data_IF_832276440175
#
_entry.id   IF_832276440175
#
_cell.length_a   1.000
_cell.length_b   1.000
_cell.length_c   1.000
_cell.angle_alpha   90.00
_cell.angle_beta   90.00
_cell.angle_gamma   90.00
#
_symmetry.space_group_name_H-M   'P 1'
#
loop_
_entity.id
_entity.type
_entity.pdbx_description
1 polymer ?
#
# COMPACT_ATOMS: atom_id res chain seq x y z
N UNK A 1 6.60 -6.64 19.98
CA UNK A 1 6.28 -6.01 18.85
C UNK A 1 5.73 -5.41 18.53
N UNK A 2 5.17 -4.20 18.09
CA UNK A 2 4.15 -3.62 17.57
C UNK A 2 3.61 -3.82 16.44
N UNK A 3 2.26 -4.35 16.67
CA UNK A 3 1.23 -4.70 15.61
C UNK A 3 0.27 -3.38 15.37
N UNK A 4 0.14 -3.55 14.03
CA UNK A 4 -1.14 -2.16 13.53
C UNK A 4 -1.95 -3.19 12.99
N UNK A 5 -2.98 -2.96 13.36
CA UNK A 5 -4.26 -3.71 12.12
C UNK A 5 -4.45 -2.53 11.16
N UNK A 6 -4.65 -3.01 9.91
CA UNK A 6 -4.74 -2.69 8.86
C UNK A 6 -6.07 -1.74 8.72
N UNK A 7 -6.49 -0.53 8.36
CA UNK A 7 -7.84 0.32 7.76
C UNK A 7 -7.43 0.78 6.70
N UNK A 8 -8.46 0.64 5.83
CA UNK A 8 -8.65 0.83 4.39
C UNK A 8 -8.85 2.59 4.74
N UNK A 9 -8.41 3.12 3.27
CA UNK A 9 -8.81 4.76 3.21
C UNK A 9 -8.26 5.10 1.89
N UNK A 10 -9.72 5.72 1.60
CA UNK A 10 -9.98 6.28 0.57
C UNK A 10 -9.69 7.68 0.04
N UNK A 11 -9.41 8.24 -1.29
CA UNK A 11 -8.88 9.53 -1.33
C UNK A 11 -10.46 10.46 -1.88
N UNK A 12 -10.48 11.17 -0.94
CA UNK A 12 -11.89 12.27 -1.38
C UNK A 12 -12.05 13.19 -2.43
N UNK A 13 -11.04 12.85 -2.85
CA UNK A 13 -11.30 14.08 -4.60
C UNK A 13 -10.76 15.41 -3.67
N UNK A 14 -10.21 15.66 -2.74
CA UNK A 14 -10.49 17.20 -1.91
C UNK A 14 -8.76 17.22 -1.63
N UNK A 15 -7.89 18.16 -1.49
CA UNK A 15 -7.22 18.58 -0.79
C UNK A 15 -7.05 19.56 0.26
N UNK A 16 -6.09 19.57 1.45
CA UNK A 16 -5.81 20.53 2.10
C UNK A 16 -6.21 21.82 1.73
N UNK A 17 -5.69 22.35 2.54
CA UNK A 17 -5.54 24.14 2.42
C UNK A 17 -3.50 24.16 2.37
N UNK A 18 -3.19 25.06 0.66
CA UNK A 18 -1.83 25.22 0.80
C UNK A 18 -1.42 25.99 1.68
N UNK A 19 -0.48 24.93 2.85
CA UNK A 19 0.27 25.70 4.13
C UNK A 19 1.75 25.79 3.13
N UNK A 20 2.50 27.12 2.67
CA UNK A 20 3.85 27.15 2.27
C UNK A 20 3.79 26.61 0.62
N UNK A 21 2.38 26.58 0.42
CA UNK A 21 2.53 25.86 -1.08
C UNK A 21 2.55 24.19 -0.83
N UNK A 22 2.36 23.90 -0.46
CA UNK A 22 2.33 22.40 0.16
C UNK A 22 1.03 22.26 0.45
N UNK A 23 0.06 21.15 -0.49
CA UNK A 23 -1.41 20.70 -0.37
C UNK A 23 -0.53 19.68 0.20
N UNK A 24 -1.88 18.45 0.85
CA UNK A 24 -1.88 16.81 1.07
C UNK A 24 -3.22 16.48 0.47
N UNK A 25 -3.35 15.09 -0.14
CA UNK A 25 -4.55 14.89 -0.45
C UNK A 25 -5.46 14.68 0.84
N UNK A 26 -6.86 14.79 1.05
CA UNK A 26 -7.31 14.31 2.41
C UNK A 26 -8.16 12.82 2.21
N UNK A 27 -7.73 12.27 2.76
CA UNK A 27 -8.31 10.25 2.96
C UNK A 27 -9.35 10.18 4.30
N UNK A 28 -10.01 9.43 3.78
CA UNK A 28 -11.20 9.08 4.39
C UNK A 28 -11.43 7.40 4.95
N UNK A 29 -11.50 7.12 5.89
CA UNK A 29 -11.36 6.04 7.03
C UNK A 29 -12.75 5.49 5.96
N UNK A 30 -12.97 3.85 5.60
CA UNK A 30 -13.83 3.36 4.82
C UNK A 30 -14.64 2.87 6.46
N UNK A 31 -14.54 2.33 7.43
CA UNK A 31 -15.48 1.91 8.19
C UNK A 31 -15.74 2.91 8.99
N UNK A 32 -14.94 4.04 9.33
CA UNK A 32 -15.25 5.24 10.47
C UNK A 32 -15.98 6.26 9.64
N UNK A 33 -15.56 6.88 8.48
CA UNK A 33 -15.78 8.15 7.88
C UNK A 33 -14.75 9.28 8.38
N UNK A 34 -13.84 9.09 8.84
CA UNK A 34 -12.74 10.17 9.83
C UNK A 34 -12.04 10.53 8.48
N UNK A 35 -11.54 11.71 8.49
CA UNK A 35 -10.81 12.66 7.05
C UNK A 35 -9.83 12.92 7.74
N UNK A 36 -8.60 12.63 7.10
CA UNK A 36 -6.87 13.12 7.78
C UNK A 36 -6.76 13.54 6.31
N UNK A 37 -5.33 14.39 6.38
CA UNK A 37 -4.64 14.28 5.36
C UNK A 37 -3.79 13.06 5.00
N UNK A 38 -3.47 12.83 3.97
CA UNK A 38 -2.28 11.78 3.82
C UNK A 38 -0.86 11.62 4.02
N UNK A 39 -0.66 12.47 4.98
CA UNK A 39 0.28 12.63 6.13
C UNK A 39 0.07 12.19 6.87
N UNK A 40 -0.97 11.99 7.79
CA UNK A 40 -1.67 12.27 9.03
C UNK A 40 -1.66 10.60 9.42
N UNK A 41 -2.11 9.60 7.57
CA UNK A 41 -2.55 8.67 7.61
C UNK A 41 -1.98 7.54 8.69
N UNK A 42 -2.39 6.37 9.41
CA UNK A 42 -1.99 5.78 10.85
C UNK A 42 -0.88 4.99 9.98
N UNK A 43 0.24 4.07 11.19
CA UNK A 43 0.13 3.42 10.82
C UNK A 43 -0.24 2.14 10.54
N UNK A 44 -0.03 0.96 9.24
CA UNK A 44 -1.30 -0.08 8.49
C UNK A 44 -2.21 0.45 7.86
N UNK A 45 -2.74 1.95 7.61
CA UNK A 45 -3.32 2.34 6.31
C UNK A 45 -3.08 1.74 5.24
N UNK A 46 -3.90 1.31 4.28
CA UNK A 46 -4.12 0.61 3.14
C UNK A 46 -5.01 1.66 2.31
N UNK A 47 -4.29 1.91 0.89
CA UNK A 47 -5.43 3.00 -0.18
C UNK A 47 -4.76 2.24 -1.53
N UNK A 48 -5.93 2.43 -2.41
CA UNK A 48 -5.80 2.51 -3.62
C UNK A 48 -5.33 3.56 -4.33
N UNK A 49 -3.50 3.10 -4.69
CA UNK A 49 -3.04 4.53 -5.37
C UNK A 49 -3.33 4.55 -7.15
N UNK A 50 -4.48 3.85 -7.68
CA UNK A 50 -4.95 3.80 -8.68
C UNK A 50 -6.69 5.05 -8.81
N UNK A 51 -6.61 5.08 -7.51
CA UNK A 51 -8.12 5.81 -7.35
C UNK A 51 -7.98 7.38 -8.15
N UNK A 52 -8.97 7.33 -8.95
CA UNK A 52 -9.11 8.50 -9.80
C UNK A 52 -9.63 9.64 -8.92
N UNK A 53 -8.69 10.78 -8.63
CA UNK A 53 -9.38 11.97 -8.25
C UNK A 53 -10.63 12.69 -8.03
N UNK A 54 -10.77 12.40 -9.72
CA UNK A 54 -12.26 13.31 -9.85
C UNK A 54 -12.49 12.38 -11.21
N UNK A 55 -12.84 11.23 -10.74
CA UNK A 55 -13.70 10.10 -11.81
C UNK A 55 -12.58 10.08 -13.38
N UNK A 56 -11.44 10.60 -13.44
CA UNK A 56 -10.73 10.06 -14.59
C UNK A 56 -9.61 8.93 -14.52
N UNK A 57 -9.86 7.87 -14.86
CA UNK A 57 -9.26 6.65 -14.98
C UNK A 57 -7.75 6.93 -15.93
N UNK A 58 -7.03 7.95 -15.33
CA UNK A 58 -5.73 8.38 -16.31
C UNK A 58 -4.52 7.57 -15.52
N UNK A 59 -4.50 7.31 -14.53
CA UNK A 59 -3.84 6.77 -13.37
C UNK A 59 -3.20 5.23 -13.51
N UNK A 60 -4.12 4.67 -13.96
CA UNK A 60 -3.56 3.32 -14.48
C UNK A 60 -2.66 3.00 -14.71
N UNK A 61 -1.96 3.07 -15.38
CA UNK A 61 -0.43 3.27 -15.58
C UNK A 61 0.81 3.40 -15.04
N UNK A 62 0.39 4.13 -13.72
CA UNK A 62 1.69 5.07 -13.16
C UNK A 62 2.15 4.11 -12.30
N UNK A 63 1.20 2.71 -11.39
CA UNK A 63 1.59 2.15 -10.59
C UNK A 63 1.51 0.49 -11.07
N UNK A 64 2.36 0.01 -10.36
CA UNK A 64 2.80 -1.99 -10.77
C UNK A 64 0.80 -1.81 -10.11
N UNK A 65 0.42 -2.98 -10.28
CA UNK A 65 -0.91 -3.38 -10.12
C UNK A 65 -1.03 -5.10 -9.60
N UNK A 66 -1.56 -5.07 -8.68
CA UNK A 66 -2.36 -6.86 -8.53
C UNK A 66 -2.78 -7.56 -9.18
N UNK A 67 -3.10 -8.60 -9.06
CA UNK A 67 -4.28 -9.20 -10.34
C UNK A 67 -5.43 -9.18 -10.22
N UNK A 68 -5.97 -7.67 -9.57
CA UNK A 68 -7.26 -7.57 -9.68
C UNK A 68 -7.00 -6.07 -10.36
N UNK A 69 -6.18 -5.44 -10.68
CA UNK A 69 -5.85 -4.31 -11.70
C UNK A 69 -5.64 -3.51 -10.65
N UNK A 70 -5.37 -3.80 -9.32
CA UNK A 70 -5.68 -2.56 -8.51
C UNK A 70 -4.07 -2.13 -7.87
N UNK A 71 -3.85 -0.92 -7.42
CA UNK A 71 -2.40 -0.93 -7.10
C UNK A 71 -2.15 -0.45 -5.56
N UNK A 72 -2.25 -1.24 -4.68
CA UNK A 72 -1.99 -1.36 -3.33
C UNK A 72 -1.28 -0.70 -2.46
N UNK A 73 -0.93 0.73 -1.30
CA UNK A 73 0.22 1.02 -0.84
C UNK A 73 -0.61 0.97 0.91
N UNK A 74 0.44 0.35 1.83
CA UNK A 74 0.15 0.85 2.91
C UNK A 74 1.44 1.41 4.00
N UNK A 75 1.09 2.15 5.00
CA UNK A 75 1.89 3.14 5.74
C UNK A 75 2.37 2.39 6.73
N UNK A 76 4.17 2.53 6.12
CA UNK A 76 5.14 1.44 7.34
C UNK A 76 5.11 2.50 8.56
N UNK A 77 5.71 1.58 9.75
CA UNK A 77 5.77 2.72 11.10
C UNK A 77 6.69 3.67 10.74
N UNK A 78 7.77 3.59 9.91
CA UNK A 78 8.60 4.45 9.76
C UNK A 78 8.07 5.98 8.79
N UNK A 79 7.12 5.76 9.04
CA UNK A 79 5.99 6.87 7.85
C UNK A 79 6.47 7.03 6.35
N UNK A 80 7.18 5.52 6.19
CA UNK A 80 7.21 5.66 4.28
C UNK A 80 6.01 4.28 4.45
N UNK A 81 5.93 4.97 2.47
CA UNK A 81 4.86 4.12 1.78
C UNK A 81 5.32 2.95 1.23
N UNK A 82 4.80 1.59 1.38
CA UNK A 82 5.16 0.31 0.73
C UNK A 82 4.17 0.15 -0.09
N UNK A 83 4.16 0.18 -1.70
CA UNK A 83 3.67 -0.12 -2.81
C UNK A 83 3.81 -1.38 -2.32
N UNK A 84 2.51 -2.38 -2.10
CA UNK A 84 2.31 -3.82 -2.19
C UNK A 84 2.77 -4.50 -3.46
N UNK A 85 2.00 -4.01 -4.35
CA UNK A 85 2.45 -4.60 -5.76
C UNK A 85 3.56 -4.26 -6.66
N UNK A 86 4.44 -3.40 -5.96
CA UNK A 86 5.67 -2.90 -6.85
C UNK A 86 6.86 -4.30 -6.30
N UNK A 87 8.23 -3.78 -7.01
CA UNK A 87 9.13 -5.30 -7.29
C UNK A 87 9.93 -4.43 -6.09
N UNK A 88 10.34 -5.60 -5.43
CA UNK A 88 11.60 -4.89 -4.14
C UNK A 88 12.91 -5.06 -5.30
N UNK A 89 13.22 -3.76 -4.78
CA UNK A 89 14.58 -3.34 -5.09
C UNK A 89 16.07 -4.76 -4.95
N UNK A 90 15.67 -5.65 -4.66
CA UNK A 90 16.49 -6.78 -4.29
C UNK A 90 15.68 -8.06 -5.43
N UNK A 91 14.54 -7.85 -6.29
CA UNK A 91 14.19 -8.66 -7.01
C UNK A 91 15.10 -9.89 -8.04
N UNK A 92 14.31 -11.32 -7.74
CA UNK A 92 15.51 -12.05 -8.50
C UNK A 92 15.16 -12.53 -9.97
N UNK A 93 14.10 -12.14 -10.24
CA UNK A 93 12.96 -12.60 -11.73
C UNK A 93 12.55 -10.92 -12.41
N UNK A 94 14.06 -9.71 -12.54
CA UNK A 94 14.31 -9.09 -13.13
C UNK A 94 13.01 -8.76 -14.74
N UNK A 95 13.31 -9.52 -15.39
CA UNK A 95 12.89 -10.15 -16.52
C UNK A 95 11.55 -10.65 -17.25
N UNK A 96 11.04 -11.66 -15.88
CA UNK A 96 9.48 -11.80 -15.90
C UNK A 96 8.28 -10.65 -15.65
N UNK A 97 7.83 -10.62 -16.24
CA UNK A 97 6.74 -9.46 -16.00
C UNK A 97 5.22 -9.82 -15.08
N UNK A 98 5.44 -10.96 -15.34
CA UNK A 98 4.49 -12.29 -14.86
C UNK A 98 4.42 -12.34 -13.02
N UNK A 99 5.78 -12.84 -12.64
CA UNK A 99 6.18 -12.67 -11.12
C UNK A 99 5.53 -11.34 -10.52
N UNK A 100 5.29 -11.64 -9.23
CA UNK A 100 5.04 -10.34 -7.99
C UNK A 100 6.16 -10.61 -7.12
N UNK A 101 6.74 -9.60 -6.68
CA UNK A 101 7.75 -9.61 -5.64
C UNK A 101 7.25 -9.92 -4.31
N UNK A 102 5.94 -9.58 -3.77
CA UNK A 102 4.85 -9.80 -2.88
C UNK A 102 3.56 -10.47 -3.42
N UNK A 103 3.08 -11.63 -3.15
CA UNK A 103 1.86 -12.11 -3.62
C UNK A 103 0.81 -11.46 -2.19
N UNK A 104 0.08 -10.48 -3.26
CA UNK A 104 -1.11 -9.93 -2.39
C UNK A 104 -2.35 -10.89 -2.17
N UNK A 105 -3.14 -11.17 -1.60
CA UNK A 105 -4.02 -11.77 -1.20
C UNK A 105 -5.42 -10.76 -0.96
N UNK A 106 -6.31 -10.63 -1.25
CA UNK A 106 -7.73 -9.70 -0.83
C UNK A 106 -7.58 -8.59 -1.85
N UNK A 107 -8.54 -7.47 -2.02
CA UNK A 107 -8.39 -6.58 -2.88
C UNK A 107 -9.48 -5.28 -1.88
N UNK A 108 -9.06 -4.10 -2.97
CA UNK A 108 -9.81 -2.85 -1.66
C UNK A 108 -11.36 -3.38 -1.05
N UNK A 109 -11.16 -2.95 0.79
CA UNK A 109 -11.99 -3.17 1.78
C UNK A 109 -12.02 -4.42 2.24
N UNK A 110 -10.96 -5.33 1.82
CA UNK A 110 -10.83 -6.65 2.76
C UNK A 110 -9.85 -7.03 2.97
N UNK A 111 -9.84 -7.95 3.95
CA UNK A 111 -8.23 -8.25 4.57
C UNK A 111 -7.47 -8.79 3.81
N UNK A 112 -6.17 -7.84 3.94
CA UNK A 112 -4.94 -8.05 2.96
C UNK A 112 -3.98 -9.11 3.90
N UNK A 113 -3.65 -9.90 2.74
CA UNK A 113 -2.37 -10.73 3.38
C UNK A 113 -1.35 -11.06 2.16
N UNK A 114 -0.01 -10.71 2.85
CA UNK A 114 0.81 -10.89 1.80
C UNK A 114 2.30 -11.76 1.93
N UNK A 115 2.34 -12.69 0.80
CA UNK A 115 2.77 -13.99 1.03
C UNK A 115 3.90 -13.85 -0.24
N UNK A 116 4.37 -15.80 -0.22
CA UNK A 116 5.42 -16.32 -2.09
C UNK A 116 4.69 -17.26 -2.24
N UNK A 117 3.19 -17.03 -1.92
CA UNK A 117 2.28 -18.56 -2.33
C UNK A 117 1.73 -17.81 -3.74
N UNK A 118 2.86 -18.07 -4.94
CA UNK A 118 2.40 -18.17 -6.28
C UNK A 118 3.66 -18.29 -7.36
N UNK A 119 3.02 -17.39 -8.41
CA UNK A 119 4.08 -16.83 -9.12
C UNK A 119 5.42 -15.70 -9.07
N UNK A 120 6.39 -16.04 -7.62
CA UNK A 120 7.08 -15.10 -7.42
C UNK A 120 8.46 -15.04 -7.43
N UNK A 121 9.16 -14.33 -7.15
CA UNK A 121 11.05 -14.13 -7.42
C UNK A 121 11.57 -14.73 -5.50
N UNK A 122 13.18 -14.89 -5.38
CA UNK A 122 13.31 -15.38 -4.68
C UNK A 122 13.36 -14.24 -2.96
N UNK A 123 13.39 -13.23 -3.79
CA UNK A 123 13.34 -11.41 -2.76
C UNK A 123 12.28 -11.93 -1.22
N UNK A 124 12.78 -11.44 -0.31
CA UNK A 124 12.54 -11.19 0.60
C UNK A 124 11.32 -12.22 1.50
N UNK A 125 11.22 -13.12 1.32
CA UNK A 125 10.11 -14.23 1.82
C UNK A 125 8.78 -13.78 2.10
N UNK A 126 8.41 -12.62 1.57
CA UNK A 126 7.14 -12.10 2.02
C UNK A 126 7.04 -10.64 3.25
N UNK A 127 8.59 -10.40 3.57
CA UNK A 127 8.48 -9.34 4.18
C UNK A 127 9.13 -8.49 3.50
N UNK A 128 8.85 -7.22 3.98
CA UNK A 128 9.43 -5.83 3.84
C UNK A 128 9.81 -5.21 4.97
N UNK A 129 10.89 -4.82 3.92
CA UNK A 129 12.60 -4.41 4.75
C UNK A 129 13.10 -3.18 4.01
N UNK A 130 12.97 -2.01 5.36
CA UNK A 130 13.17 -0.68 5.24
C UNK A 130 14.68 -0.36 5.91
N UNK A 131 14.63 0.82 6.45
CA UNK A 131 16.03 1.24 6.67
C UNK A 131 15.46 1.12 7.96
N UNK A 132 14.20 1.36 9.05
CA UNK A 132 13.46 1.49 10.15
C UNK A 132 12.85 0.37 10.33
N UNK A 133 12.22 -0.43 9.33
CA UNK A 133 11.30 -1.22 9.93
C UNK A 133 11.79 -2.79 9.15
N UNK A 134 11.90 -3.99 9.43
CA UNK A 134 11.45 -5.19 8.61
C UNK A 134 10.22 -5.96 9.26
N UNK A 135 9.00 -6.53 8.49
CA UNK A 135 8.28 -7.36 9.04
C UNK A 135 7.60 -7.77 7.83
N UNK A 136 6.15 -7.82 8.24
CA UNK A 136 4.78 -9.17 7.33
C UNK A 136 3.63 -8.10 7.22
N UNK A 137 3.11 -8.04 6.59
CA UNK A 137 1.20 -8.12 6.74
C UNK A 137 1.03 -9.25 6.20
N UNK A 138 0.12 -9.77 7.00
CA UNK A 138 -0.49 -11.40 7.18
C UNK A 138 -1.95 -10.75 7.81
N UNK A 139 -2.99 -11.20 7.11
CA UNK A 139 -4.18 -10.97 7.62
C UNK A 139 -4.68 -10.34 8.26
N UNK A 140 -4.42 -8.99 7.15
CA UNK A 140 -4.99 -7.54 7.93
C UNK A 140 -4.15 -7.05 9.19
N UNK A 141 -2.86 -7.48 9.25
CA UNK A 141 -1.72 -7.29 10.78
C UNK A 141 -0.26 -7.20 10.04
N UNK A 142 -0.04 -6.02 10.18
CA UNK A 142 1.57 -5.19 10.13
C UNK A 142 1.87 -5.35 11.19
N UNK A 143 3.07 -6.31 11.12
CA UNK A 143 3.85 -6.40 12.21
C UNK A 143 5.55 -6.55 11.70
N UNK A 144 6.05 -5.72 13.07
CA UNK A 144 7.78 -6.04 12.69
C UNK A 144 8.11 -8.01 12.91
N UNK A 145 9.44 -8.00 12.60
CA UNK A 145 10.07 -9.03 13.15
C UNK A 145 11.05 -9.19 14.22
#
# INVERSE_FOLDING_TARGET
>A
MAEHHCTWWEYTGRYTASIGGISSPIMRDLKTGEEVSSRELPVGALWDCNQPANGRDDRRYLYPVGADGRSIACRLPDGRDWHIDSRASNCTMKDDAGHRCWIRHGTVGEVIHVDKVGNTCAAGAGSIAVPSFHGFLHHGVLRGC
#
